data_IF_436914510985
#
_entry.id   IF_436914510985
#
_cell.length_a   1.000
_cell.length_b   1.000
_cell.length_c   1.000
_cell.angle_alpha   90.00
_cell.angle_beta   90.00
_cell.angle_gamma   90.00
#
_symmetry.space_group_name_H-M   'P 1'
#
loop_
_entity.id
_entity.type
_entity.pdbx_description
1 polymer ?
#
# COMPACT_ATOMS: atom_id res chain seq x y z
N UNK A 1 20.92 -11.41 23.85
CA UNK A 1 21.64 -11.50 22.00
C UNK A 1 20.94 -12.85 21.17
N UNK A 2 19.82 -12.65 20.93
CA UNK A 2 19.46 -13.47 19.79
C UNK A 2 19.91 -13.66 18.41
N UNK A 3 20.07 -14.48 17.48
CA UNK A 3 20.39 -14.51 16.09
C UNK A 3 20.76 -13.73 15.19
N UNK A 4 18.86 -12.94 14.95
CA UNK A 4 18.50 -12.12 14.53
C UNK A 4 19.15 -10.67 14.63
N UNK A 5 19.45 -10.01 16.31
CA UNK A 5 20.33 -9.42 16.29
C UNK A 5 21.59 -9.31 15.74
N UNK A 6 22.26 -10.57 16.13
CA UNK A 6 23.69 -11.11 15.67
C UNK A 6 24.12 -10.51 13.98
N UNK A 7 23.23 -11.29 13.37
CA UNK A 7 23.18 -10.61 11.88
C UNK A 7 22.76 -9.13 11.40
N UNK A 8 21.93 -8.54 12.17
CA UNK A 8 22.12 -6.87 12.01
C UNK A 8 23.22 -6.26 12.85
N UNK A 9 24.05 -6.71 13.90
CA UNK A 9 25.12 -6.19 14.07
C UNK A 9 26.31 -6.48 12.79
N UNK A 10 26.17 -7.71 12.10
CA UNK A 10 27.07 -8.04 10.86
C UNK A 10 26.71 -7.10 9.74
N UNK A 11 25.32 -6.94 9.55
CA UNK A 11 25.09 -6.06 8.41
C UNK A 11 25.07 -4.67 8.62
N UNK A 12 25.48 -4.28 9.90
CA UNK A 12 26.27 -2.96 10.77
C UNK A 12 27.31 -2.96 11.45
N UNK A 13 28.43 -2.93 11.10
CA UNK A 13 29.61 -3.01 11.95
C UNK A 13 29.39 -1.67 12.65
N UNK A 14 29.56 -2.00 13.95
CA UNK A 14 29.60 -0.48 14.99
C UNK A 14 28.53 -0.38 15.70
N UNK A 15 27.39 -0.98 15.42
CA UNK A 15 25.89 -1.43 16.03
C UNK A 15 26.22 -1.73 17.25
N UNK A 16 25.73 -1.05 18.52
CA UNK A 16 26.47 -1.38 20.07
C UNK A 16 24.66 -1.90 20.58
N UNK A 17 24.72 -2.56 21.31
CA UNK A 17 23.49 -2.65 22.36
C UNK A 17 22.63 -1.87 22.48
N UNK A 18 23.37 -0.81 23.33
CA UNK A 18 22.97 0.47 23.95
C UNK A 18 22.47 1.54 23.19
N UNK A 19 22.32 1.16 21.59
CA UNK A 19 22.13 2.42 20.64
C UNK A 19 20.31 1.83 20.67
N UNK A 20 19.94 2.86 20.28
CA UNK A 20 18.31 2.89 20.66
C UNK A 20 17.54 2.69 18.88
N UNK A 21 16.09 1.87 18.88
CA UNK A 21 15.35 1.00 17.96
C UNK A 21 16.12 1.48 16.57
N UNK A 22 15.87 2.89 16.08
CA UNK A 22 16.20 3.39 14.78
C UNK A 22 17.42 2.95 14.38
N UNK A 23 18.61 2.61 15.05
CA UNK A 23 20.09 1.82 14.13
C UNK A 23 19.91 0.63 14.09
N UNK A 24 18.80 0.12 14.96
CA UNK A 24 18.63 -1.76 14.48
C UNK A 24 17.63 -1.89 13.41
N UNK A 25 17.28 -0.53 13.55
CA UNK A 25 16.19 -0.75 12.33
C UNK A 25 16.77 -0.36 11.27
N UNK A 26 17.65 0.72 11.12
CA UNK A 26 18.63 1.43 9.85
C UNK A 26 19.48 -0.25 9.63
N UNK A 27 20.05 -0.60 10.26
CA UNK A 27 21.03 -2.19 10.11
C UNK A 27 20.13 -3.02 9.31
N UNK A 28 18.77 -3.21 9.45
CA UNK A 28 17.83 -3.94 8.67
C UNK A 28 17.82 -3.24 7.10
N UNK A 29 17.93 -2.03 7.14
CA UNK A 29 18.19 -1.41 5.51
C UNK A 29 19.37 -2.26 4.76
N UNK A 30 20.44 -2.04 5.68
CA UNK A 30 21.84 -3.08 4.89
C UNK A 30 21.82 -4.37 4.91
N UNK A 31 20.73 -5.22 6.15
CA UNK A 31 20.80 -6.17 5.53
C UNK A 31 20.40 -6.43 4.55
N UNK A 32 18.55 -5.90 4.51
CA UNK A 32 18.15 -6.52 3.12
C UNK A 32 18.82 -5.38 1.83
N UNK A 33 20.21 -4.99 1.63
CA UNK A 33 20.61 -4.35 0.60
C UNK A 33 19.33 -3.61 -0.18
N UNK A 34 18.89 -1.87 0.71
CA UNK A 34 17.77 -1.76 0.47
C UNK A 34 18.21 -0.32 0.36
N UNK A 35 19.67 0.58 0.72
CA UNK A 35 20.33 1.61 0.92
C UNK A 35 19.81 2.50 0.22
N UNK A 36 18.93 3.35 0.57
CA UNK A 36 18.88 4.83 -0.60
C UNK A 36 19.03 5.77 0.41
N UNK A 37 19.61 6.69 -0.03
CA UNK A 37 19.64 8.13 0.77
C UNK A 37 19.04 9.09 -0.33
N UNK A 38 18.13 9.73 0.17
CA UNK A 38 17.23 10.70 -0.20
C UNK A 38 17.69 12.17 0.57
N UNK A 39 17.20 13.04 0.08
CA UNK A 39 18.11 14.86 0.42
C UNK A 39 16.62 15.31 0.05
N UNK A 40 16.03 16.39 1.20
CA UNK A 40 15.02 17.44 1.09
C UNK A 40 15.56 19.22 1.45
N UNK A 41 14.87 19.62 0.93
CA UNK A 41 15.02 20.78 1.23
C UNK A 41 14.11 20.87 2.59
N UNK A 42 15.27 21.69 3.76
CA UNK A 42 14.94 22.43 4.86
C UNK A 42 14.90 23.44 5.15
N UNK A 43 14.73 24.21 6.87
CA UNK A 43 14.80 25.26 6.90
C UNK A 43 16.36 26.02 6.77
N UNK A 44 15.83 27.35 6.17
CA UNK A 44 17.10 28.18 6.12
C UNK A 44 18.14 27.82 4.99
N UNK A 45 17.59 26.77 3.67
CA UNK A 45 18.25 26.28 3.11
C UNK A 45 19.24 25.40 3.42
N UNK A 46 19.08 24.65 4.51
CA UNK A 46 20.06 23.57 4.93
C UNK A 46 19.55 22.24 4.07
N UNK A 47 20.38 21.21 4.05
CA UNK A 47 19.78 20.05 3.51
C UNK A 47 19.25 19.38 4.64
N UNK A 48 18.50 18.45 4.57
CA UNK A 48 17.73 17.21 5.31
C UNK A 48 18.03 15.75 4.44
N UNK A 49 18.41 14.91 5.15
CA UNK A 49 19.40 13.61 4.37
C UNK A 49 17.97 12.67 5.50
N UNK A 50 17.71 11.56 4.32
CA UNK A 50 16.70 10.79 4.71
C UNK A 50 16.70 9.24 4.30
N UNK A 51 16.58 8.29 5.17
CA UNK A 51 16.71 7.32 4.75
C UNK A 51 15.17 6.28 4.43
N UNK A 52 14.91 6.10 3.54
CA UNK A 52 13.73 5.48 3.53
C UNK A 52 13.66 3.73 4.55
N UNK A 53 12.29 3.51 4.76
CA UNK A 53 11.89 2.23 5.46
C UNK A 53 11.21 1.13 5.31
N UNK A 54 10.12 2.22 4.82
CA UNK A 54 8.43 1.51 4.01
C UNK A 54 7.81 2.75 3.33
N UNK A 55 7.84 2.50 2.47
CA UNK A 55 7.64 3.59 1.47
C UNK A 55 5.93 3.10 1.08
N UNK A 56 4.99 2.85 1.41
CA UNK A 56 3.60 2.63 1.13
C UNK A 56 2.20 3.36 0.84
N UNK A 57 1.56 3.37 0.24
CA UNK A 57 0.44 3.66 0.24
C UNK A 57 -0.52 4.24 1.84
N UNK A 58 -0.69 2.90 2.43
CA UNK A 58 -1.04 2.85 4.15
C UNK A 58 0.04 4.01 4.68
N UNK A 59 1.62 4.11 4.59
CA UNK A 59 2.58 4.32 5.91
C UNK A 59 3.43 4.93 4.64
N UNK A 60 4.03 5.86 5.23
CA UNK A 60 5.33 6.80 5.05
C UNK A 60 6.40 6.20 6.36
N UNK A 61 7.58 5.69 6.29
CA UNK A 61 8.31 5.29 7.75
C UNK A 61 9.84 5.61 6.99
N UNK A 62 10.25 6.29 7.27
CA UNK A 62 11.49 6.78 7.06
C UNK A 62 12.66 7.17 8.21
N UNK A 63 13.89 7.32 7.99
CA UNK A 63 15.19 7.91 8.92
C UNK A 63 15.39 8.99 8.36
N UNK A 64 15.43 10.04 9.64
CA UNK A 64 15.63 11.63 9.81
C UNK A 64 16.75 11.78 10.12
N UNK A 65 18.49 12.09 9.47
CA UNK A 65 19.49 12.16 10.07
C UNK A 65 19.98 13.64 10.63
N UNK A 66 19.55 13.71 11.90
CA UNK A 66 19.75 15.60 12.53
C UNK A 66 20.63 15.94 12.73
N UNK A 67 20.66 17.08 11.77
CA UNK A 67 22.16 17.97 11.59
C UNK A 67 23.25 17.46 10.98
N UNK A 68 22.81 16.62 9.85
CA UNK A 68 23.44 15.46 9.05
C UNK A 68 24.34 16.54 7.92
N UNK A 69 25.67 16.26 7.65
CA UNK A 69 25.96 16.57 6.50
C UNK A 69 27.47 15.58 5.55
N UNK A 70 27.19 15.66 4.58
CA UNK A 70 27.82 14.12 3.96
C UNK A 70 29.29 14.78 2.89
N UNK A 71 30.47 13.44 3.46
CA UNK A 71 31.76 13.69 2.81
C UNK A 71 31.66 12.65 1.70
N UNK A 72 31.66 13.11 0.80
CA UNK A 72 31.74 12.28 -0.60
C UNK A 72 30.63 12.87 -1.23
N UNK A 73 30.62 11.48 -2.11
CA UNK A 73 29.45 11.68 -3.03
C UNK A 73 28.24 10.30 -2.76
N UNK A 74 27.05 10.65 -3.01
CA UNK A 74 26.05 9.34 -3.02
C UNK A 74 25.97 9.53 -4.42
N UNK A 75 25.94 7.96 -5.22
CA UNK A 75 25.68 7.85 -6.85
C UNK A 75 24.59 7.06 -6.54
N UNK A 76 23.41 7.79 -6.91
CA UNK A 76 21.74 7.15 -7.05
C UNK A 76 21.12 6.27 -7.76
N UNK A 77 22.43 5.66 -8.68
CA UNK A 77 21.94 4.59 -9.52
C UNK A 77 22.57 3.07 -8.60
N UNK A 78 23.35 3.61 -7.54
CA UNK A 78 23.78 2.07 -6.93
C UNK A 78 23.63 2.20 -5.86
N UNK A 79 21.90 1.04 -5.99
CA UNK A 79 21.64 1.33 -4.48
C UNK A 79 21.74 -0.27 -3.83
N UNK A 80 21.82 -1.58 -4.66
CA UNK A 80 22.29 -2.15 -4.62
C UNK A 80 23.71 -2.79 -4.11
N UNK A 81 23.98 -4.07 -3.15
CA UNK A 81 25.66 -4.19 -2.90
C UNK A 81 26.28 -3.43 -2.03
N UNK A 82 25.55 -2.42 -1.27
CA UNK A 82 25.90 -1.24 -0.33
C UNK A 82 26.17 -2.30 1.01
N UNK A 83 27.47 -1.63 1.27
CA UNK A 83 27.68 -2.07 3.19
C UNK A 83 28.15 -0.86 3.52
N UNK A 84 27.99 -0.87 5.04
CA UNK A 84 28.30 0.48 6.03
C UNK A 84 29.29 0.16 7.09
N UNK A 85 29.65 1.21 7.88
CA UNK A 85 30.25 0.72 9.25
C UNK A 85 29.74 1.90 10.01
N UNK A 86 29.01 2.43 11.26
CA UNK A 86 28.15 3.07 12.21
C UNK A 86 29.79 2.96 13.59
N UNK A 87 29.95 4.29 13.44
CA UNK A 87 30.93 4.93 14.35
C UNK A 87 30.14 6.08 15.00
N UNK A 88 30.34 5.55 16.60
CA UNK A 88 30.06 6.65 17.68
C UNK A 88 31.04 7.75 18.02
N UNK A 89 30.77 8.63 18.07
CA UNK A 89 32.01 10.02 18.66
C UNK A 89 31.33 10.07 20.09
N UNK A 90 32.21 11.67 20.54
CA UNK A 90 31.13 11.88 21.54
C UNK A 90 30.28 13.05 21.04
N UNK A 91 29.66 13.40 20.08
CA UNK A 91 29.41 14.47 19.85
C UNK A 91 27.86 13.67 18.62
N UNK A 92 28.28 12.58 18.26
CA UNK A 92 26.99 11.69 17.12
C UNK A 92 27.65 10.90 16.35
N UNK A 93 27.36 10.57 15.31
CA UNK A 93 27.41 9.30 14.94
C UNK A 93 28.35 9.95 13.45
N UNK A 94 28.84 8.79 12.70
CA UNK A 94 29.42 8.85 11.53
C UNK A 94 28.66 7.25 10.52
N UNK A 95 28.38 7.24 9.78
CA UNK A 95 27.88 5.87 8.75
C UNK A 95 28.55 6.17 7.51
N UNK A 96 29.77 5.23 7.54
CA UNK A 96 30.30 5.35 6.40
C UNK A 96 29.44 4.31 5.54
N UNK A 97 29.46 4.50 3.91
CA UNK A 97 28.53 3.84 3.23
C UNK A 97 29.58 3.66 2.22
N UNK A 98 29.75 2.16 1.73
CA UNK A 98 30.28 1.70 0.32
C UNK A 98 29.13 1.25 -0.29
N UNK A 99 29.64 1.99 -1.88
CA UNK A 99 28.80 1.00 -3.03
C UNK A 99 29.05 0.38 -3.92
N UNK A 100 28.49 -0.37 -4.62
CA UNK A 100 29.67 -1.40 -5.51
C UNK A 100 30.53 -1.18 -6.01
N UNK A 101 30.59 0.60 -7.02
CA UNK A 101 31.81 0.31 -7.82
C UNK A 101 33.12 0.60 -7.01
N UNK A 102 33.07 0.52 -5.97
CA UNK A 102 33.80 0.87 -5.07
C UNK A 102 33.87 2.55 -4.23
N UNK A 103 32.44 3.07 -4.58
CA UNK A 103 32.12 4.90 -4.39
C UNK A 103 32.18 4.48 -2.88
N UNK A 104 33.17 5.86 -1.98
CA UNK A 104 32.97 5.88 -0.70
C UNK A 104 32.25 7.17 -0.15
N UNK A 105 31.63 7.31 0.63
CA UNK A 105 31.03 8.51 1.24
C UNK A 105 30.60 8.22 3.10
N UNK A 106 30.95 9.51 3.52
CA UNK A 106 30.13 9.25 5.10
C UNK A 106 29.13 10.25 5.36
N UNK A 107 28.08 10.02 5.91
CA UNK A 107 26.98 10.89 6.73
C UNK A 107 27.59 10.87 8.18
N UNK A 108 27.61 12.25 8.55
CA UNK A 108 27.71 12.52 10.19
C UNK A 108 26.78 12.90 10.44
N UNK A 109 26.10 12.52 11.60
CA UNK A 109 24.78 13.32 11.55
C UNK A 109 24.98 13.28 13.65
N UNK A 110 24.35 14.14 14.24
CA UNK A 110 24.15 14.40 15.59
C UNK A 110 23.33 13.11 15.98
N UNK A 111 22.30 12.28 15.38
CA UNK A 111 21.01 11.72 16.11
C UNK A 111 20.25 11.18 14.60
N UNK A 112 19.88 10.04 15.06
CA UNK A 112 19.02 9.16 14.20
C UNK A 112 17.27 9.16 14.21
N UNK A 113 16.63 10.10 14.00
CA UNK A 113 15.56 10.00 14.31
C UNK A 113 14.00 9.37 13.25
N UNK A 114 13.48 7.88 14.13
CA UNK A 114 12.46 7.20 13.06
C UNK A 114 11.27 7.79 13.29
N UNK A 115 10.96 8.29 12.07
CA UNK A 115 9.46 8.96 11.58
C UNK A 115 8.06 8.23 10.88
N UNK A 116 7.57 7.62 11.32
CA UNK A 116 5.99 6.78 10.84
C UNK A 116 4.73 7.92 11.07
N UNK A 117 4.48 7.82 9.00
CA UNK A 117 3.00 7.99 8.98
C UNK A 117 2.54 7.53 8.62
N UNK A 118 0.48 7.59 8.86
CA UNK A 118 0.17 6.57 8.52
C UNK A 118 -1.01 7.91 8.23
N UNK A 119 -1.75 7.14 6.60
CA UNK A 119 -2.63 7.20 5.78
C UNK A 119 -4.09 7.04 5.94
N UNK A 120 -5.04 7.32 4.84
CA UNK A 120 -6.12 6.82 4.57
C UNK A 120 -6.10 6.39 3.28
N UNK A 121 -6.19 4.63 3.08
CA UNK A 121 -5.74 4.30 1.80
C UNK A 121 -6.94 3.36 1.18
N UNK A 122 -7.81 3.42 1.51
CA UNK A 122 -9.22 2.83 0.76
C UNK A 122 -10.00 3.51 -0.56
N UNK A 123 -9.17 5.14 -0.60
CA UNK A 123 -9.69 5.50 -2.34
C UNK A 123 -8.63 5.10 -2.58
N UNK A 124 -7.58 4.70 -2.95
CA UNK A 124 -6.46 4.19 -3.59
C UNK A 124 -6.56 3.54 -4.48
N UNK A 125 -6.40 3.46 -5.92
CA UNK A 125 -6.77 2.35 -7.16
C UNK A 125 -5.54 2.27 -8.16
N UNK A 126 -4.66 1.11 -7.62
CA UNK A 126 -3.81 1.05 -8.92
C UNK A 126 -4.50 -0.46 -10.14
N UNK A 127 -4.22 0.15 -11.50
CA UNK A 127 -5.30 -0.35 -12.58
C UNK A 127 -4.07 -0.82 -13.04
N UNK A 128 -2.92 -1.79 -12.76
CA UNK A 128 -2.03 -2.10 -14.00
C UNK A 128 -2.96 -3.36 -14.76
N UNK A 129 -3.79 -4.54 -14.41
CA UNK A 129 -4.69 -5.19 -15.02
C UNK A 129 -5.97 -4.71 -14.83
N UNK A 130 -6.40 -5.31 -16.28
CA UNK A 130 -8.12 -5.26 -16.94
C UNK A 130 -8.65 -6.10 -16.32
N UNK A 131 -9.92 -6.59 -15.79
CA UNK A 131 -11.05 -7.63 -15.34
C UNK A 131 -10.82 -7.42 -13.90
N UNK A 132 -11.81 -7.45 -13.77
CA UNK A 132 -11.96 -8.12 -11.77
C UNK A 132 -11.49 -6.50 -11.21
N UNK A 133 -11.39 -5.30 -11.34
CA UNK A 133 -10.42 -4.56 -11.09
C UNK A 133 -10.94 -4.37 -9.57
N UNK A 134 -12.14 -4.51 -9.23
CA UNK A 134 -12.83 -4.44 -7.88
C UNK A 134 -11.68 -5.28 -6.68
N UNK A 135 -11.73 -6.65 -7.56
CA UNK A 135 -11.04 -7.57 -6.46
C UNK A 135 -9.71 -7.11 -6.71
N UNK A 136 -8.82 -6.92 -7.64
CA UNK A 136 -7.74 -6.29 -7.44
C UNK A 136 -7.02 -5.17 -6.76
N UNK A 137 -8.27 -4.28 -6.35
CA UNK A 137 -8.10 -3.21 -5.60
C UNK A 137 -7.98 -3.81 -3.83
N UNK A 138 -8.99 -4.49 -3.87
CA UNK A 138 -9.13 -5.21 -2.44
C UNK A 138 -7.28 -6.02 -2.01
N UNK A 139 -7.24 -6.44 -3.10
CA UNK A 139 -5.91 -7.73 -3.20
C UNK A 139 -4.77 -6.31 -3.18
N UNK A 140 -4.95 -4.96 -3.65
CA UNK A 140 -3.99 -4.71 -3.48
C UNK A 140 -3.60 -3.57 -2.14
N UNK A 141 -4.89 -3.39 -1.49
CA UNK A 141 -4.78 -2.81 -0.08
C UNK A 141 -4.88 -3.87 0.61
N UNK A 142 -5.04 -4.84 1.01
CA UNK A 142 -4.72 -6.14 1.74
C UNK A 142 -3.35 -6.37 1.57
N UNK A 143 -2.50 -6.48 0.81
CA UNK A 143 -0.99 -6.64 0.84
C UNK A 143 -0.24 -5.50 1.50
N UNK A 144 -0.95 -3.68 0.95
CA UNK A 144 -0.57 -3.01 1.46
C UNK A 144 -0.18 -3.31 3.14
N UNK A 145 -1.30 -3.74 3.58
CA UNK A 145 -1.53 -3.42 4.83
C UNK A 145 -1.05 -4.51 5.67
N UNK A 146 -0.70 -5.67 5.13
CA UNK A 146 0.19 -6.54 5.46
C UNK A 146 1.72 -6.41 5.70
N UNK A 147 1.99 -5.86 4.83
CA UNK A 147 3.40 -5.30 3.93
C UNK A 147 3.29 -4.25 5.48
N UNK A 148 2.76 -3.66 5.63
CA UNK A 148 2.90 -2.80 7.15
C UNK A 148 2.74 -3.28 8.50
N UNK A 149 2.06 -3.93 8.51
CA UNK A 149 2.23 -4.98 10.00
C UNK A 149 3.55 -5.66 10.07
N UNK A 150 3.92 -6.24 8.95
CA UNK A 150 5.50 -7.00 8.83
C UNK A 150 6.27 -6.47 9.35
N UNK A 151 6.58 -4.93 8.53
CA UNK A 151 7.70 -4.28 8.21
C UNK A 151 7.53 -3.26 9.41
N UNK A 152 6.56 -2.74 10.11
CA UNK A 152 6.37 -1.72 11.08
C UNK A 152 6.93 -2.54 12.57
N UNK A 153 5.56 -3.98 12.23
CA UNK A 153 5.23 -3.76 13.59
C UNK A 153 4.08 -3.81 14.37
N UNK A 154 3.48 -4.62 15.22
CA UNK A 154 2.26 -4.60 15.91
C UNK A 154 1.93 -3.08 16.51
N UNK A 155 2.53 -2.46 17.16
CA UNK A 155 2.26 -1.10 17.17
C UNK A 155 1.79 -0.19 16.41
N UNK A 156 2.17 -0.32 15.42
CA UNK A 156 1.72 0.79 13.80
C UNK A 156 0.40 0.19 13.05
N UNK A 157 -0.56 -1.14 13.49
CA UNK A 157 -1.23 -1.57 13.43
C UNK A 157 -2.85 -1.46 13.64
N UNK A 158 -3.75 -1.17 13.60
CA UNK A 158 -4.69 -1.09 14.60
C UNK A 158 -5.52 -2.63 14.56
N UNK A 159 -6.49 -2.38 15.59
CA UNK A 159 -7.45 -3.86 15.54
C UNK A 159 -7.69 -4.36 14.46
N UNK A 160 -8.47 -3.41 13.68
CA UNK A 160 -9.46 -3.54 12.78
C UNK A 160 -8.39 -3.83 11.25
N UNK A 161 -7.42 -3.44 11.71
CA UNK A 161 -6.01 -3.66 10.34
C UNK A 161 -5.82 -5.52 11.01
N UNK A 162 -5.35 -5.94 11.75
CA UNK A 162 -5.14 -6.73 12.16
C UNK A 162 -6.00 -7.98 12.36
N UNK A 163 -7.56 -7.51 12.21
CA UNK A 163 -8.34 -8.30 11.93
C UNK A 163 -8.88 -9.15 10.25
N UNK A 164 -7.52 -8.04 9.57
CA UNK A 164 -7.98 -8.05 8.13
C UNK A 164 -6.12 -8.92 7.75
N UNK A 165 -5.64 -8.86 8.75
CA UNK A 165 -3.95 -9.22 8.07
C UNK A 165 -3.86 -10.61 7.42
N UNK A 166 -4.54 -11.92 7.90
CA UNK A 166 -4.05 -13.03 7.03
C UNK A 166 -5.09 -13.00 5.60
N UNK A 167 -6.07 -11.68 5.40
CA UNK A 167 -7.11 -11.56 4.44
C UNK A 167 -5.90 -12.05 2.59
N UNK A 168 -4.79 -11.04 2.98
CA UNK A 168 -3.82 -11.76 1.51
C UNK A 168 -3.05 -12.73 1.56
N UNK A 169 -3.39 -13.81 2.60
CA UNK A 169 -2.87 -15.48 2.66
C UNK A 169 -3.77 -16.03 1.97
N UNK A 170 -5.06 -15.73 2.00
CA UNK A 170 -6.79 -16.61 1.19
C UNK A 170 -5.72 -16.44 -0.14
N UNK A 171 -5.06 -17.80 -0.55
CA UNK A 171 -4.72 -17.84 -1.82
C UNK A 171 -6.05 -17.65 -3.13
N UNK A 172 -7.32 -18.13 -3.33
CA UNK A 172 -7.98 -17.64 -4.12
C UNK A 172 -8.91 -16.17 -4.04
N UNK A 173 -8.35 -15.42 -3.33
CA UNK A 173 -8.30 -13.84 -3.34
C UNK A 173 -7.34 -13.78 -3.78
N UNK A 174 -5.91 -13.40 -3.54
CA UNK A 174 -4.67 -13.39 -4.05
C UNK A 174 -4.19 -13.76 -5.50
N UNK A 175 -4.88 -14.63 -5.93
CA UNK A 175 -4.83 -14.78 -7.35
C UNK A 175 -5.66 -13.33 -8.51
N UNK A 176 -6.36 -12.65 -7.23
CA UNK A 176 -6.48 -11.59 -8.06
C UNK A 176 -5.48 -10.31 -7.95
N UNK A 177 -4.52 -11.17 -8.00
CA UNK A 177 -3.34 -9.73 -7.95
C UNK A 177 -3.25 -9.06 -9.20
N UNK A 178 -2.71 -7.51 -8.27
CA UNK A 178 -3.26 -6.34 -9.51
C UNK A 178 -2.38 -6.35 -10.59
N UNK A 179 -0.67 -7.17 -10.19
CA UNK A 179 0.37 -7.29 -10.81
C UNK A 179 -0.06 -8.79 -11.65
N UNK A 180 1.22 -9.06 -12.72
CA UNK A 180 1.18 -10.33 -13.17
C UNK A 180 2.06 -11.29 -12.22
N UNK A 181 2.86 -10.66 -11.67
CA UNK A 181 3.84 -11.83 -10.84
C UNK A 181 3.31 -12.30 -9.55
N UNK A 182 2.74 -13.84 -9.48
CA UNK A 182 2.24 -14.25 -8.35
C UNK A 182 2.35 -13.82 -6.72
N UNK A 183 1.81 -13.45 -6.37
CA UNK A 183 2.02 -12.93 -5.13
C UNK A 183 2.33 -13.99 -3.87
N UNK A 184 2.45 -15.22 -4.22
CA UNK A 184 2.08 -16.50 -3.16
C UNK A 184 3.24 -16.78 -2.79
N UNK A 185 4.77 -16.63 -3.16
CA UNK A 185 5.99 -16.08 -2.59
C UNK A 185 6.03 -14.95 -1.25
N UNK A 186 5.52 -13.77 -1.77
CA UNK A 186 5.73 -13.27 -0.87
C UNK A 186 4.78 -13.23 0.13
N UNK A 187 3.17 -13.37 0.13
CA UNK A 187 2.32 -13.89 0.81
C UNK A 187 1.62 -15.47 0.82
N UNK A 188 2.48 -16.37 1.39
CA UNK A 188 2.31 -17.66 1.44
C UNK A 188 0.83 -18.08 1.80
N UNK A 189 0.21 -19.29 0.91
CA UNK A 189 -1.35 -19.48 1.18
C UNK A 189 -0.92 -20.45 2.94
N UNK A 190 -2.36 -19.44 4.04
CA UNK A 190 -1.90 -20.65 5.41
C UNK A 190 -3.40 -20.41 5.87
N UNK A 191 -3.73 -21.54 7.03
CA UNK A 191 -5.13 -22.09 7.23
C UNK A 191 -5.72 -20.66 7.76
N UNK A 192 -5.12 -20.00 8.49
CA UNK A 192 -5.46 -18.10 9.27
C UNK A 192 -6.56 -17.73 8.40
N UNK A 193 -5.71 -17.50 6.36
CA UNK A 193 -6.08 -16.72 5.61
C UNK A 193 -7.37 -17.51 5.11
N UNK A 194 -7.84 -18.98 5.12
CA UNK A 194 -8.95 -19.99 4.78
C UNK A 194 -9.72 -19.13 5.76
N UNK A 195 -9.20 -18.98 7.53
CA UNK A 195 -10.24 -18.62 8.23
C UNK A 195 -10.80 -17.21 8.21
N UNK A 196 -10.16 -16.77 8.06
CA UNK A 196 -10.42 -15.11 7.83
C UNK A 196 -11.59 -14.77 6.22
N UNK A 197 -11.10 -15.75 5.65
CA UNK A 197 -12.36 -15.55 4.75
C UNK A 197 -13.02 -15.90 4.35
N UNK A 198 -13.49 -17.36 5.55
CA UNK A 198 -14.56 -17.94 6.20
C UNK A 198 -15.22 -17.21 6.96
N UNK A 199 -14.69 -16.40 8.14
CA UNK A 199 -15.24 -15.48 8.93
C UNK A 199 -16.21 -13.92 8.30
N UNK A 200 -15.15 -13.73 7.36
CA UNK A 200 -15.50 -12.76 6.27
C UNK A 200 -17.13 -13.07 5.55
N UNK A 201 -17.07 -14.65 4.47
CA UNK A 201 -17.94 -15.36 4.45
C UNK A 201 -19.41 -15.18 4.97
N UNK A 202 -19.20 -15.68 6.59
CA UNK A 202 -20.40 -16.17 7.49
C UNK A 202 -20.67 -14.49 7.91
N UNK A 203 -19.99 -13.25 8.08
CA UNK A 203 -20.37 -12.16 8.38
C UNK A 203 -21.61 -11.33 7.22
N UNK A 204 -20.59 -12.05 5.71
CA UNK A 204 -21.56 -10.86 4.69
C UNK A 204 -22.92 -11.99 4.57
N UNK A 205 -23.06 -13.25 5.55
CA UNK A 205 -24.09 -14.12 5.37
C UNK A 205 -24.04 -15.15 3.89
N UNK A 206 -22.85 -15.20 3.36
CA UNK A 206 -23.03 -16.16 2.66
C UNK A 206 -22.59 -17.82 2.37
N UNK A 207 -23.85 -18.13 3.38
CA UNK A 207 -23.36 -19.71 3.70
C UNK A 207 -22.91 -20.52 2.43
N UNK A 208 -23.28 -19.97 1.75
CA UNK A 208 -22.75 -21.03 0.49
C UNK A 208 -21.26 -21.14 0.13
N UNK A 209 -20.28 -19.77 0.52
CA UNK A 209 -18.88 -19.78 0.01
C UNK A 209 -18.22 -20.32 1.39
N UNK A 210 -18.82 -20.08 2.46
CA UNK A 210 -18.16 -20.54 3.75
C UNK A 210 -18.55 -22.18 3.46
N UNK A 211 -19.53 -22.59 3.60
CA UNK A 211 -19.34 -24.22 3.04
C UNK A 211 -18.25 -25.16 2.23
N UNK A 212 -18.01 -23.93 0.61
CA UNK A 212 -17.10 -24.35 0.43
C UNK A 212 -15.61 -24.03 0.80
N UNK A 213 -15.41 -23.05 1.21
CA UNK A 213 -14.05 -22.79 2.58
C UNK A 213 -13.43 -23.79 3.35
N UNK A 214 -14.83 -24.70 3.84
CA UNK A 214 -15.02 -25.48 4.66
C UNK A 214 -14.17 -26.89 4.02
N UNK A 215 -14.42 -27.30 2.75
CA UNK A 215 -13.61 -28.36 1.91
C UNK A 215 -12.47 -28.07 1.87
N UNK A 216 -12.62 -26.70 1.40
CA UNK A 216 -11.17 -26.29 0.61
C UNK A 216 -9.58 -26.43 2.03
N UNK A 217 -10.41 -25.94 2.98
CA UNK A 217 -9.34 -26.05 4.14
C UNK A 217 -9.26 -27.83 4.76
N UNK A 218 -9.61 -28.68 4.41
CA UNK A 218 -9.52 -30.19 4.15
C UNK A 218 -8.60 -30.01 2.95
N UNK A 219 -9.00 -29.72 1.96
CA UNK A 219 -8.23 -30.22 0.99
C UNK A 219 -7.66 -29.09 -0.11
N UNK A 220 -6.89 -29.10 0.06
CA UNK A 220 -5.89 -27.07 -0.36
C UNK A 220 -5.11 -27.82 -1.47
N UNK A 221 -6.55 -28.32 -2.58
CA UNK A 221 -5.50 -28.48 -3.95
C UNK A 221 -5.35 -27.00 -4.84
N UNK A 222 -4.34 -26.73 -5.66
CA UNK A 222 -3.82 -26.02 -6.57
C UNK A 222 -5.73 -25.95 -7.58
N UNK A 223 -6.32 -26.97 -7.79
CA UNK A 223 -7.02 -26.70 -8.77
C UNK A 223 -8.56 -25.92 -8.06
N UNK A 224 -8.33 -26.40 -6.88
CA UNK A 224 -9.76 -25.90 -5.82
C UNK A 224 -9.50 -24.67 -5.36
N UNK A 225 -7.80 -24.06 -5.42
CA UNK A 225 -8.00 -23.01 -5.16
C UNK A 225 -8.56 -21.95 -6.51
N UNK A 226 -7.98 -22.42 -7.94
CA UNK A 226 -8.27 -21.38 -8.96
C UNK A 226 -10.11 -21.51 -9.09
N UNK A 227 -10.32 -22.55 -8.95
CA UNK A 227 -12.02 -23.11 -9.08
C UNK A 227 -12.39 -21.87 -7.98
N UNK A 228 -12.24 -21.76 -6.65
CA UNK A 228 -12.96 -21.02 -5.98
C UNK A 228 -12.60 -19.59 -6.07
N UNK A 229 -11.54 -19.02 -6.64
CA UNK A 229 -11.13 -17.61 -7.34
C UNK A 229 -12.03 -17.35 -8.18
N UNK A 230 -11.85 -18.39 -9.25
CA UNK A 230 -13.46 -18.02 -10.39
C UNK A 230 -14.59 -17.78 -9.67
N UNK A 231 -15.10 -18.49 -8.33
CA UNK A 231 -16.50 -18.02 -7.86
C UNK A 231 -16.52 -16.54 -7.18
N UNK A 232 -15.60 -16.16 -6.96
CA UNK A 232 -15.42 -15.07 -6.31
C UNK A 232 -15.84 -13.66 -7.39
N UNK A 233 -15.96 -13.88 -8.95
CA UNK A 233 -16.37 -13.30 -9.38
C UNK A 233 -17.90 -12.96 -9.69
N UNK A 234 -18.54 -14.17 -9.33
CA UNK A 234 -19.93 -14.38 -9.24
C UNK A 234 -20.86 -13.37 -8.82
N UNK A 235 -21.91 -12.70 -9.09
CA UNK A 235 -22.55 -11.92 -8.45
C UNK A 235 -23.68 -12.02 -7.04
N UNK A 236 -23.69 -13.53 -6.74
CA UNK A 236 -23.31 -13.98 -5.29
C UNK A 236 -22.67 -13.85 -4.64
N UNK A 237 -21.36 -13.25 -4.84
CA UNK A 237 -20.22 -12.56 -3.80
C UNK A 237 -20.07 -11.31 -3.67
N UNK A 238 -21.39 -10.81 -3.92
CA UNK A 238 -21.47 -8.99 -4.31
C UNK A 238 -21.19 -8.65 -2.90
N UNK A 239 -22.07 -9.07 -1.81
CA UNK A 239 -22.40 -9.10 -0.66
C UNK A 239 -20.90 -9.03 -0.06
N UNK A 240 -20.32 -10.07 -0.18
CA UNK A 240 -19.02 -10.43 0.30
C UNK A 240 -17.68 -9.54 -0.01
N UNK A 241 -17.91 -9.15 -0.89
CA UNK A 241 -17.19 -7.90 -1.51
C UNK A 241 -17.17 -6.65 -0.68
N UNK A 242 -18.79 -6.04 -0.66
CA UNK A 242 -19.05 -4.82 0.02
C UNK A 242 -18.70 -4.65 1.60
N UNK A 243 -18.58 -5.84 1.92
CA UNK A 243 -17.79 -6.09 3.66
C UNK A 243 -17.05 -6.14 3.52
N UNK A 244 -15.85 -6.74 2.93
CA UNK A 244 -14.65 -6.78 2.96
C UNK A 244 -14.50 -5.44 2.39
N UNK A 245 -14.49 -4.90 1.92
CA UNK A 245 -14.45 -3.39 1.14
C UNK A 245 -14.81 -2.20 2.04
N UNK A 246 -15.63 -2.08 3.29
CA UNK A 246 -16.32 -1.15 4.48
C UNK A 246 -15.46 -2.13 5.35
N UNK A 247 -14.69 -3.06 5.26
CA UNK A 247 -13.84 -3.23 6.55
C UNK A 247 -12.52 -2.45 6.27
N UNK A 248 -11.96 -2.73 5.34
CA UNK A 248 -10.54 -2.19 4.87
C UNK A 248 -11.06 -0.63 5.18
N UNK A 249 -11.79 -0.31 4.53
CA UNK A 249 -12.73 1.42 4.63
C UNK A 249 -12.93 1.22 6.39
N UNK A 250 -12.98 0.62 7.43
CA UNK A 250 -13.25 1.30 8.21
C UNK A 250 -12.12 0.83 8.99
N UNK A 251 -11.19 -0.18 8.79
CA UNK A 251 -9.73 0.38 9.30
C UNK A 251 -8.99 1.24 8.65
N UNK A 252 -8.97 1.93 7.54
CA UNK A 252 -8.37 2.76 6.72
C UNK A 252 -8.90 4.11 7.44
N UNK A 253 -9.97 4.58 8.22
CA UNK A 253 -10.83 5.55 8.27
C UNK A 253 -10.09 5.85 9.69
N UNK A 254 -9.30 4.91 10.57
CA UNK A 254 -8.71 5.19 11.90
C UNK A 254 -7.14 6.07 11.58
N UNK A 255 -6.77 6.51 10.80
CA UNK A 255 -5.75 7.52 10.25
C UNK A 255 -6.12 8.49 9.38
N UNK A 256 -5.36 9.73 9.47
CA UNK A 256 -5.66 11.13 9.06
C UNK A 256 -5.84 10.75 7.49
N UNK A 257 -6.69 11.76 6.98
CA UNK A 257 -6.53 12.05 4.98
C UNK A 257 -5.24 12.84 4.95
N UNK A 258 -4.02 12.01 4.12
CA UNK A 258 -2.92 12.12 3.16
C UNK A 258 -3.10 14.10 2.96
N UNK A 259 -1.84 15.10 3.49
CA UNK A 259 -2.00 16.16 3.53
C UNK A 259 -0.91 16.61 2.71
N UNK A 260 -0.59 17.31 1.69
CA UNK A 260 0.80 17.92 1.10
C UNK A 260 1.19 19.47 1.29
N UNK A 261 2.11 19.57 0.59
CA UNK A 261 2.46 20.98 0.52
C UNK A 261 1.45 21.60 0.19
N UNK A 262 1.42 23.03 -0.04
CA UNK A 262 0.24 23.99 0.01
C UNK A 262 0.06 24.03 -1.63
N UNK A 263 1.24 24.31 -2.34
CA UNK A 263 0.75 23.87 -3.92
C UNK A 263 0.66 22.46 -4.53
N UNK A 264 1.18 21.42 -3.90
CA UNK A 264 0.59 20.14 -4.45
C UNK A 264 -1.17 19.97 -3.93
N UNK A 265 -1.09 20.39 -2.75
CA UNK A 265 -2.29 20.27 -1.89
C UNK A 265 -3.98 21.16 -2.73
N UNK A 266 -2.88 21.91 -2.91
CA UNK A 266 -4.08 22.73 -4.20
C UNK A 266 -4.71 22.23 -5.66
N UNK A 267 -3.48 21.66 -6.09
CA UNK A 267 -3.36 21.10 -7.23
C UNK A 267 -4.29 20.03 -7.28
N UNK A 268 -4.36 19.21 -5.95
CA UNK A 268 -4.92 18.03 -5.45
C UNK A 268 -6.11 18.21 -5.61
N UNK A 269 -6.69 19.43 -4.83
CA UNK A 269 -8.14 19.82 -4.64
C UNK A 269 -8.75 20.39 -5.60
N UNK A 270 -7.95 21.31 -6.40
CA UNK A 270 -8.32 21.29 -8.06
C UNK A 270 -8.99 20.28 -9.05
N UNK A 271 -8.26 19.06 -8.90
CA UNK A 271 -8.53 17.93 -10.00
C UNK A 271 -9.98 17.26 -9.11
N UNK A 272 -10.22 17.40 -7.71
CA UNK A 272 -10.87 16.86 -6.92
C UNK A 272 -12.23 17.47 -7.59
N UNK A 273 -11.87 18.80 -7.46
CA UNK A 273 -13.22 19.64 -7.58
C UNK A 273 -13.54 19.75 -9.26
N UNK A 274 -12.80 19.31 -9.94
CA UNK A 274 -13.21 18.97 -11.51
C UNK A 274 -13.68 17.88 -12.24
N UNK A 275 -12.88 16.82 -10.99
CA UNK A 275 -13.69 15.67 -11.40
C UNK A 275 -15.83 15.28 -10.64
N UNK A 276 -15.26 16.08 -9.52
CA UNK A 276 -16.82 16.24 -9.00
C UNK A 276 -17.82 16.89 -10.09
N UNK A 277 -16.93 17.97 -11.01
CA UNK A 277 -18.08 18.94 -11.55
C UNK A 277 -18.63 18.12 -12.50
N UNK A 278 -17.79 17.47 -13.37
CA UNK A 278 -17.58 17.01 -14.61
C UNK A 278 -18.61 16.30 -14.23
N UNK A 279 -18.32 14.93 -13.22
CA UNK A 279 -19.69 13.68 -13.12
C UNK A 279 -20.84 14.76 -12.88
N UNK A 280 -21.29 15.46 -11.64
CA UNK A 280 -22.41 16.78 -11.56
C UNK A 280 -23.00 17.05 -13.04
N UNK A 281 -21.98 17.44 -13.72
CA UNK A 281 -22.68 18.02 -15.06
C UNK A 281 -23.06 17.05 -16.36
N UNK A 282 -22.69 15.56 -16.11
CA UNK A 282 -23.27 14.51 -16.86
C UNK A 282 -24.60 13.88 -15.97
N UNK A 283 -25.30 14.80 -14.91
CA UNK A 283 -26.16 14.44 -13.98
C UNK A 283 -26.11 13.29 -13.21
N UNK A 284 -24.75 12.89 -12.36
CA UNK A 284 -24.73 12.09 -11.61
C UNK A 284 -24.86 12.49 -10.01
N UNK A 285 -25.50 12.07 -9.07
CA UNK A 285 -25.90 12.54 -7.50
C UNK A 285 -24.68 11.83 -6.74
N UNK A 286 -24.31 12.42 -5.72
CA UNK A 286 -23.87 12.48 -4.52
C UNK A 286 -22.69 12.79 -4.55
N UNK A 287 -21.02 12.79 -3.74
CA UNK A 287 -20.29 13.32 -3.48
C UNK A 287 -19.06 12.89 -3.23
N UNK A 288 -17.77 13.00 -3.67
CA UNK A 288 -16.99 12.94 -3.87
C UNK A 288 -16.20 11.82 -2.54
N UNK A 289 -15.39 10.52 -2.90
CA UNK A 289 -15.50 9.95 -4.32
C UNK A 289 -16.48 9.11 -5.10
N UNK A 290 -17.82 8.72 -4.11
CA UNK A 290 -19.29 7.95 -4.63
C UNK A 290 -20.08 8.71 -5.30
N UNK A 291 -20.16 8.15 -6.25
CA UNK A 291 -21.91 8.77 -7.61
C UNK A 291 -22.68 7.46 -7.87
N UNK A 292 -23.94 8.14 -8.26
CA UNK A 292 -24.84 7.48 -8.78
C UNK A 292 -25.66 7.73 -9.88
N UNK A 293 -25.89 7.29 -11.37
CA UNK A 293 -27.01 7.54 -11.95
C UNK A 293 -28.02 6.43 -12.17
N UNK A 294 -29.21 6.22 -12.14
CA UNK A 294 -30.57 5.53 -12.69
C UNK A 294 -29.42 3.91 -12.04
N UNK A 295 -28.75 3.37 -13.30
CA UNK A 295 -28.19 1.81 -13.15
C UNK A 295 -26.96 1.87 -13.17
N UNK A 296 -26.07 2.88 -12.94
CA UNK A 296 -24.72 3.22 -12.73
C UNK A 296 -24.32 3.60 -11.33
N UNK A 297 -23.39 3.13 -10.79
CA UNK A 297 -22.83 3.34 -9.64
C UNK A 297 -20.87 4.06 -10.12
N UNK A 298 -20.20 4.84 -9.77
CA UNK A 298 -19.05 5.39 -9.80
C UNK A 298 -18.52 5.56 -8.81
N UNK A 299 -17.18 4.68 -8.52
CA UNK A 299 -16.48 5.06 -7.60
C UNK A 299 -15.02 5.68 -8.05
N UNK A 300 -14.74 7.35 -7.36
CA UNK A 300 -13.41 7.23 -7.76
C UNK A 300 -12.24 7.09 -6.83
N UNK A 301 -11.46 6.59 -7.57
CA UNK A 301 -10.37 5.76 -7.22
C UNK A 301 -8.70 6.99 -7.40
N UNK A 302 -7.81 7.22 -6.27
CA UNK A 302 -7.00 7.88 -6.56
C UNK A 302 -5.41 7.14 -6.46
N UNK A 303 -4.32 7.61 -7.15
CA UNK A 303 -3.09 7.33 -7.48
C UNK A 303 -2.66 8.21 -6.82
N UNK A 304 -2.03 8.26 -5.46
CA UNK A 304 -1.71 9.60 -4.74
C UNK A 304 -0.30 9.31 -4.34
N UNK A 305 0.66 10.52 -4.71
CA UNK A 305 2.04 10.51 -4.47
C UNK A 305 2.24 10.27 -2.93
N UNK A 306 3.48 10.10 -2.53
CA UNK A 306 4.35 10.41 -1.44
C UNK A 306 4.52 11.28 -0.68
N UNK A 307 4.10 12.48 0.77
CA UNK A 307 4.25 13.72 1.09
C UNK A 307 5.95 13.62 0.79
N UNK A 308 7.17 13.35 1.45
CA UNK A 308 8.03 13.89 1.08
C UNK A 308 9.18 13.28 0.34
N UNK A 309 9.34 11.84 -0.20
CA UNK A 309 10.08 11.06 -0.75
C UNK A 309 9.57 10.41 -2.28
N UNK A 310 8.34 11.85 -2.76
CA UNK A 310 7.77 11.06 -4.16
C UNK A 310 9.33 11.19 -4.89
N UNK A 311 8.94 11.13 -6.29
CA UNK A 311 9.43 11.37 -7.12
C UNK A 311 9.38 12.39 -7.78
N UNK A 312 10.03 13.42 -8.13
CA UNK A 312 9.91 14.59 -9.12
C UNK A 312 8.66 14.36 -10.18
N UNK A 313 8.73 13.74 -10.50
CA UNK A 313 8.06 12.91 -12.21
C UNK A 313 6.60 12.49 -12.08
N UNK A 314 6.15 12.24 -10.26
CA UNK A 314 4.79 11.60 -10.07
C UNK A 314 3.46 12.75 -10.46
N UNK A 315 2.40 12.22 -10.89
CA UNK A 315 1.55 12.70 -11.22
C UNK A 315 0.01 12.37 -10.24
N UNK A 316 -0.75 12.66 -9.55
CA UNK A 316 -1.57 12.79 -9.04
C UNK A 316 -2.66 12.61 -9.95
N UNK A 317 -3.37 11.09 -10.24
CA UNK A 317 -4.93 10.60 -11.00
C UNK A 317 -6.10 10.47 -10.34
N UNK A 318 -6.87 10.64 -11.18
CA UNK A 318 -8.29 9.95 -10.32
C UNK A 318 -8.95 9.22 -11.71
N UNK A 319 -8.98 7.89 -11.29
CA UNK A 319 -9.82 6.69 -12.17
C UNK A 319 -11.22 6.75 -11.37
N UNK A 320 -12.13 6.81 -12.50
CA UNK A 320 -13.53 6.15 -12.45
C UNK A 320 -13.67 4.45 -12.57
N UNK A 321 -14.07 3.87 -11.71
CA UNK A 321 -14.36 2.73 -11.58
C UNK A 321 -15.86 2.84 -11.43
N UNK A 322 -16.20 2.74 -13.13
CA UNK A 322 -18.13 2.32 -13.49
C UNK A 322 -18.13 1.33 -13.76
N UNK A 323 -19.29 1.23 -12.78
CA UNK A 323 -20.36 0.29 -12.70
C UNK A 323 -21.73 0.08 -13.15
N UNK A 324 -21.96 -1.23 -14.29
CA UNK A 324 -23.45 -0.51 -14.47
C UNK A 324 -24.30 -1.60 -14.82
N UNK A 325 -25.37 -1.80 -14.13
CA UNK A 325 -26.61 -2.89 -14.11
C UNK A 325 -28.29 -2.98 -14.47
N UNK A 326 -27.96 -3.22 -15.72
CA UNK A 326 -29.67 -2.92 -16.95
C UNK A 326 -30.87 -3.20 -16.00
N UNK A 327 -30.84 -4.12 -15.18
CA UNK A 327 -31.75 -3.94 -13.94
C UNK A 327 -31.67 -3.95 -12.69
N UNK A 328 -32.43 -3.03 -11.79
CA UNK A 328 -32.23 -2.84 -10.82
C UNK A 328 -31.29 -1.76 -9.60
N UNK A 329 -31.02 -1.07 -8.88
CA UNK A 329 -30.15 -0.16 -8.00
C UNK A 329 -29.25 -0.99 -8.68
N UNK A 330 -27.76 -0.21 -9.19
CA UNK A 330 -26.43 -0.65 -9.04
C UNK A 330 -25.80 -0.49 -7.95
N UNK A 331 -25.74 -1.47 -6.81
CA UNK A 331 -24.29 -1.63 -5.54
C UNK A 331 -23.16 -1.53 -5.92
N UNK A 332 -22.30 -1.03 -4.95
CA UNK A 332 -21.28 -0.50 -4.80
C UNK A 332 -20.10 -1.16 -6.17
N UNK A 333 -19.39 -1.38 -7.21
CA UNK A 333 -18.69 -2.01 -7.84
C UNK A 333 -19.21 -3.07 -8.53
N UNK A 334 -20.49 -3.49 -8.49
CA UNK A 334 -21.93 -4.61 -8.74
C UNK A 334 -21.55 -4.46 -10.18
N UNK A 335 -21.19 -4.13 -11.11
CA UNK A 335 -20.69 -3.82 -12.38
C UNK A 335 -19.87 -5.22 -12.52
N UNK A 336 -18.76 -5.26 -12.13
CA UNK A 336 -17.71 -5.56 -12.31
C UNK A 336 -17.87 -7.45 -11.87
N UNK A 337 -19.13 -7.93 -11.21
CA UNK A 337 -19.36 -9.23 -11.18
C UNK A 337 -19.35 -10.15 -12.75
N UNK A 338 -18.86 -10.98 -12.90
CA UNK A 338 -19.88 -11.71 -14.18
C UNK A 338 -21.35 -12.31 -14.03
N UNK A 339 -22.33 -11.33 -14.58
CA UNK A 339 -23.55 -11.86 -14.72
C UNK A 339 -24.67 -11.23 -15.63
N UNK A 340 -25.50 -11.71 -16.16
CA UNK A 340 -25.93 -11.46 -16.97
C UNK A 340 -26.78 -9.86 -16.77
N UNK A 341 -26.63 -8.65 -17.70
CA UNK A 341 -26.77 -7.58 -17.62
C UNK A 341 -25.68 -6.78 -16.93
N UNK A 342 -24.90 -6.91 -16.85
CA UNK A 342 -23.50 -6.16 -15.57
C UNK A 342 -22.84 -5.70 -16.31
N UNK A 343 -22.17 -4.59 -16.63
CA UNK A 343 -21.09 -4.18 -16.81
C UNK A 343 -20.13 -3.75 -16.50
N UNK A 344 -18.94 -3.22 -16.61
CA UNK A 344 -17.68 -2.13 -15.97
C UNK A 344 -16.84 -1.53 -17.20
N UNK A 345 -15.94 -1.15 -16.33
CA UNK A 345 -14.58 -0.28 -16.99
C UNK A 345 -14.03 0.61 -16.11
N UNK A 346 -13.26 0.96 -15.99
CA UNK A 346 -11.84 1.42 -15.43
C UNK A 346 -12.08 2.96 -16.63
N UNK A 347 -11.84 3.99 -16.14
CA UNK A 347 -11.21 5.00 -16.90
C UNK A 347 -10.48 5.99 -16.17
N UNK A 348 -9.62 6.45 -16.75
CA UNK A 348 -8.87 7.69 -15.78
C UNK A 348 -9.50 9.16 -16.76
N UNK A 349 -9.83 9.89 -15.57
CA UNK A 349 -10.04 11.10 -15.53
C UNK A 349 -8.91 12.35 -16.03
N UNK A 350 -9.43 12.46 -17.50
CA UNK A 350 -8.40 13.81 -17.88
C UNK A 350 -9.62 14.87 -18.18
N UNK A 351 -10.31 15.26 -17.30
CA UNK A 351 -11.10 16.54 -17.63
C UNK A 351 -12.00 16.21 -18.57
N UNK A 352 -12.74 16.60 -19.76
CA UNK A 352 -14.05 16.40 -20.64
C UNK A 352 -14.09 15.08 -21.47
N UNK A 353 -12.70 14.90 -21.74
CA UNK A 353 -12.78 13.70 -22.34
C UNK A 353 -12.84 11.84 -21.71
N UNK A 354 -13.51 11.99 -20.43
CA UNK A 354 -13.10 11.19 -19.33
C UNK A 354 -14.24 9.80 -19.47
N UNK A 355 -15.53 10.44 -20.24
CA UNK A 355 -16.35 9.56 -20.09
C UNK A 355 -17.01 9.38 -21.75
N UNK A 356 -15.65 9.45 -22.78
CA UNK A 356 -16.48 9.27 -24.35
C UNK A 356 -16.40 7.75 -24.49
#
# INVERSE_FOLDING_TARGET
MDEYQKELMNALPGLKESLPQPFWRLAEVFRNQVFELCTADGEEGTLEYYVPYMMNDAAESYFMMEKCHMTGEYQPEETENTSAELITEETGYALIVRQASGNVFTLWFANLRWKEHFYQYHGIGHFWRKGQEQWRQLVYMAGTLHDKCVYLGDEACSEKEKALFHLIEFGPFRKWSPIQEDLEEKYPPTYEGIDCMRQLAREAGDWKYERLLCVYKKFPFRWLETWLSRRLEKPSREALYQLIYEKIRAASCEYPVRRYQEEEQYRIDVCRQEADTFLRGKGFQGTYPEYYKESMWIQAAEEQPFTILESSDYVFRIYFMISERKKGRCGRNSGFFHGRGRRSRVAEFKGNESLS
#
